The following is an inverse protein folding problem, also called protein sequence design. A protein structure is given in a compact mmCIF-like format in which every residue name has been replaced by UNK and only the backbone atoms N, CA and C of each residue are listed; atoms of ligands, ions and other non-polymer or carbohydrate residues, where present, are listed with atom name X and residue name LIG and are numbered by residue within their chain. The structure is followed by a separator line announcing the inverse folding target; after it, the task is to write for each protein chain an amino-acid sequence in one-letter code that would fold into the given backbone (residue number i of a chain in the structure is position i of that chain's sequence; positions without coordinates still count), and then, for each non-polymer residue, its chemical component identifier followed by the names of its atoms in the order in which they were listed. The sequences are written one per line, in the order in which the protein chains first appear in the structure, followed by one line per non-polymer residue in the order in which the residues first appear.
data_IF_293380272558
#
_entry.id   IF_293380272558
#
_cell.length_a   1.000
_cell.length_b   1.000
_cell.length_c   1.000
_cell.angle_alpha   90.00
_cell.angle_beta   90.00
_cell.angle_gamma   90.00
#
_symmetry.space_group_name_H-M   'P 1'
#
loop_
_entity.id
_entity.type
_entity.pdbx_description
1 polymer ?
#
# COMPACT_ATOMS: atom_id res chain seq x y z
N UNK A 1 33.89 34.69 34.36
CA UNK A 1 34.62 33.75 33.47
C UNK A 1 33.82 32.13 33.70
N UNK A 2 33.53 31.82 32.92
CA UNK A 2 32.52 30.67 32.78
C UNK A 2 32.46 30.31 30.90
N UNK A 3 33.84 29.78 31.04
CA UNK A 3 33.52 28.62 29.63
C UNK A 3 32.92 27.16 29.36
N UNK A 4 32.20 27.14 29.48
CA UNK A 4 31.72 25.84 29.15
C UNK A 4 31.04 25.71 27.53
N UNK A 5 31.56 25.13 26.32
CA UNK A 5 31.04 25.03 24.92
C UNK A 5 29.88 24.02 25.16
N UNK A 6 29.01 24.19 24.73
CA UNK A 6 27.61 23.62 24.60
C UNK A 6 28.08 22.47 23.63
N UNK A 7 28.27 21.44 23.96
CA UNK A 7 28.70 20.18 22.45
C UNK A 7 27.25 19.26 22.32
N UNK A 8 26.32 19.78 23.54
CA UNK A 8 24.72 18.97 23.25
C UNK A 8 24.05 19.27 21.89
N UNK A 9 24.65 20.18 21.13
CA UNK A 9 23.21 20.14 19.98
C UNK A 9 23.53 19.79 18.46
N UNK A 10 24.76 19.00 18.84
CA UNK A 10 25.67 17.92 17.45
C UNK A 10 25.36 16.48 17.50
N UNK A 11 25.33 15.96 18.36
CA UNK A 11 24.59 14.53 19.22
C UNK A 11 23.35 14.33 18.74
N UNK A 12 22.79 15.32 19.22
CA UNK A 12 20.89 15.52 19.10
C UNK A 12 20.47 15.71 17.67
N UNK A 13 21.44 16.23 16.81
CA UNK A 13 21.01 16.60 15.31
C UNK A 13 21.71 15.15 14.47
N UNK A 14 22.32 14.35 14.90
CA UNK A 14 23.21 13.45 14.39
C UNK A 14 22.18 11.98 14.44
N UNK A 15 21.52 11.82 15.64
CA UNK A 15 20.84 10.86 16.13
C UNK A 15 19.10 11.34 15.16
N UNK A 16 18.72 12.27 14.83
CA UNK A 16 17.43 12.76 14.27
C UNK A 16 17.43 12.09 13.00
N UNK A 17 19.09 12.80 12.01
CA UNK A 17 19.43 12.64 10.93
C UNK A 17 19.23 10.78 10.67
N UNK A 18 19.95 9.93 11.82
CA UNK A 18 19.66 8.99 11.51
C UNK A 18 18.87 8.26 11.40
N UNK A 19 17.82 8.75 12.55
CA UNK A 19 16.53 8.65 12.67
C UNK A 19 15.82 8.37 11.34
N UNK A 20 15.50 9.83 10.58
CA UNK A 20 14.38 9.71 9.48
C UNK A 20 15.48 8.97 8.10
N UNK A 21 16.82 8.85 8.29
CA UNK A 21 17.16 8.01 6.90
C UNK A 21 16.59 6.49 7.16
N UNK A 22 16.59 5.99 8.71
CA UNK A 22 16.67 4.96 8.75
C UNK A 22 14.26 4.17 8.37
N UNK A 23 13.79 5.33 9.23
CA UNK A 23 12.27 5.66 8.10
C UNK A 23 12.12 5.69 6.81
N UNK A 24 13.01 6.26 6.19
CA UNK A 24 13.03 6.58 4.49
C UNK A 24 13.24 4.77 3.91
N UNK A 25 14.49 4.46 4.61
CA UNK A 25 14.66 2.43 4.24
C UNK A 25 13.58 2.16 4.53
N UNK A 26 12.67 2.22 5.79
CA UNK A 26 11.84 1.28 5.57
C UNK A 26 10.85 1.70 5.08
N UNK A 27 10.39 2.70 4.81
CA UNK A 27 9.48 2.73 3.71
C UNK A 27 9.36 2.01 2.35
N UNK A 28 10.80 2.62 1.93
CA UNK A 28 11.35 1.97 0.47
C UNK A 28 11.23 0.29 0.94
N UNK A 29 11.85 -0.17 1.98
CA UNK A 29 11.33 -1.90 2.00
C UNK A 29 10.34 -2.31 2.13
N UNK A 30 9.39 -1.30 2.59
CA UNK A 30 8.14 -1.73 2.51
C UNK A 30 7.50 -1.60 1.50
N UNK A 31 8.20 -1.22 -0.10
CA UNK A 31 7.63 -0.87 -0.94
C UNK A 31 8.53 -1.60 -1.82
N UNK A 32 9.02 -2.46 -1.50
CA UNK A 32 10.41 -3.12 -2.02
C UNK A 32 9.07 -4.65 -1.67
N UNK A 33 9.19 -5.14 -0.53
CA UNK A 33 7.97 -6.44 -0.16
C UNK A 33 7.10 -6.43 -0.15
N UNK A 34 5.89 -5.27 -0.49
CA UNK A 34 4.85 -5.25 -0.98
C UNK A 34 4.56 -5.50 -2.80
N UNK A 35 5.84 -5.26 -3.20
CA UNK A 35 6.03 -5.33 -5.06
C UNK A 35 6.34 -7.33 -4.89
N UNK A 36 7.27 -7.49 -4.19
CA UNK A 36 7.59 -8.91 -4.01
C UNK A 36 6.17 -10.00 -3.37
N UNK A 37 5.59 -9.59 -2.73
CA UNK A 37 4.34 -9.56 -2.54
C UNK A 37 3.29 -10.53 -3.86
N UNK A 38 3.34 -9.15 -4.32
CA UNK A 38 2.02 -8.56 -6.00
C UNK A 38 3.35 -10.12 -6.68
N UNK A 39 4.58 -10.06 -7.02
CA UNK A 39 5.36 -10.90 -7.55
C UNK A 39 4.62 -12.60 -7.32
N UNK A 40 4.74 -12.92 -5.58
CA UNK A 40 4.25 -13.89 -5.65
C UNK A 40 2.59 -14.85 -5.88
N UNK A 41 2.08 -14.00 -6.06
CA UNK A 41 0.68 -14.15 -6.92
C UNK A 41 0.90 -14.56 -8.20
N UNK A 42 1.60 -13.66 -8.68
CA UNK A 42 1.87 -13.73 -10.45
C UNK A 42 2.48 -14.52 -10.60
N UNK A 43 3.54 -15.26 -10.25
CA UNK A 43 4.86 -16.39 -9.56
C UNK A 43 3.05 -17.77 -9.88
N UNK A 44 2.53 -17.67 -9.07
CA UNK A 44 1.45 -18.72 -8.72
C UNK A 44 0.55 -19.36 -10.14
N UNK A 45 -0.16 -17.67 -10.38
CA UNK A 45 -0.92 -18.09 -11.41
C UNK A 45 0.09 -18.23 -13.02
N UNK A 46 0.94 -17.89 -13.20
CA UNK A 46 1.98 -18.64 -14.04
C UNK A 46 2.25 -19.99 -14.00
N UNK A 47 2.19 -20.76 -12.83
CA UNK A 47 2.30 -22.27 -12.59
C UNK A 47 1.32 -22.97 -13.19
N UNK A 48 0.03 -22.32 -13.35
CA UNK A 48 -1.78 -23.00 -13.47
C UNK A 48 -1.80 -23.05 -12.38
N UNK A 49 -1.62 -22.83 -11.05
CA UNK A 49 -2.38 -22.75 -9.87
C UNK A 49 -3.52 -21.91 -9.86
N UNK A 50 -4.54 -22.45 -10.09
CA UNK A 50 -6.12 -21.68 -9.70
C UNK A 50 -5.82 -21.34 -8.37
N UNK A 51 -5.63 -20.43 -7.53
CA UNK A 51 -5.45 -19.70 -6.37
C UNK A 51 -5.82 -18.70 -6.51
N UNK A 52 -7.27 -18.45 -5.99
CA UNK A 52 -8.08 -17.62 -5.89
C UNK A 52 -7.49 -16.31 -4.99
N UNK A 53 -7.70 -14.46 -5.57
CA UNK A 53 -7.33 -14.03 -4.87
C UNK A 53 -7.28 -13.89 -3.17
N UNK A 54 -8.75 -13.82 -3.12
CA UNK A 54 -8.89 -13.78 -1.91
C UNK A 54 -8.77 -15.03 -0.98
N UNK A 55 -8.44 -15.84 -1.35
CA UNK A 55 -7.48 -16.86 -0.12
C UNK A 55 -5.82 -16.43 0.22
N UNK A 56 -4.99 -15.60 -0.83
CA UNK A 56 -4.18 -14.44 -0.36
C UNK A 56 -4.22 -13.92 0.12
N UNK A 57 -5.57 -12.98 0.33
CA UNK A 57 -5.91 -11.78 1.08
C UNK A 57 -6.52 -12.40 2.94
N UNK A 58 -6.98 -13.59 2.83
CA UNK A 58 -7.06 -13.94 3.62
C UNK A 58 -5.76 -14.88 5.12
N UNK A 59 -5.17 -15.68 4.04
CA UNK A 59 -3.78 -15.94 4.48
C UNK A 59 -2.92 -14.91 5.08
N UNK A 60 -2.79 -13.72 4.09
CA UNK A 60 -2.30 -12.57 4.53
C UNK A 60 -2.60 -11.74 6.08
N UNK A 61 -3.81 -12.02 6.28
CA UNK A 61 -5.20 -11.63 7.37
C UNK A 61 -4.32 -11.98 8.58
N UNK A 62 -4.46 -13.34 7.97
CA UNK A 62 -4.56 -14.51 9.22
C UNK A 62 -2.85 -14.49 9.77
N UNK A 63 -1.82 -13.99 8.79
CA UNK A 63 -0.69 -14.35 9.06
C UNK A 63 -0.12 -13.13 10.06
N UNK A 64 -0.44 -12.01 9.71
CA UNK A 64 -0.78 -11.09 9.96
C UNK A 64 -0.96 -10.57 11.42
N UNK A 65 -2.75 -11.18 11.65
CA UNK A 65 -2.79 -11.40 13.22
C UNK A 65 -2.54 -12.43 13.93
N UNK A 66 -2.03 -13.79 13.68
CA UNK A 66 -0.55 -14.41 14.35
C UNK A 66 0.31 -13.69 14.90
N UNK A 67 1.08 -12.75 14.03
CA UNK A 67 2.42 -12.11 13.96
C UNK A 67 2.21 -10.86 15.20
N UNK A 68 1.06 -10.19 14.83
CA UNK A 68 0.36 -9.50 16.14
C UNK A 68 0.23 -10.02 17.58
N UNK A 69 -0.76 -10.91 17.35
CA UNK A 69 -0.91 -11.32 18.47
C UNK A 69 0.27 -12.24 19.85
N UNK A 70 1.46 -12.71 18.60
CA UNK A 70 2.50 -12.97 19.05
C UNK A 70 3.35 -11.98 19.79
N UNK A 71 3.48 -10.91 19.28
CA UNK A 71 4.13 -9.47 19.56
C UNK A 71 3.68 -9.02 20.24
N UNK A 72 2.56 -8.62 20.84
CA UNK A 72 1.64 -8.11 21.68
C UNK A 72 1.57 -8.78 22.76
N UNK A 73 1.70 -9.94 23.24
CA UNK A 73 1.85 -11.32 23.87
C UNK A 73 3.82 -10.92 24.60
N UNK A 74 3.90 -11.13 24.06
CA UNK A 74 5.76 -11.10 24.23
C UNK A 74 5.89 -9.92 24.79
N UNK A 75 5.74 -8.85 24.19
CA UNK A 75 5.35 -7.19 25.24
C UNK A 75 4.36 -7.07 26.13
N UNK A 76 3.24 -8.01 26.45
CA UNK A 76 2.60 -7.73 27.07
C UNK A 76 2.07 -6.46 26.89
N UNK A 77 1.33 -6.19 25.82
CA UNK A 77 0.54 -4.64 25.47
C UNK A 77 -0.75 -5.20 25.18
N UNK A 78 -1.85 -5.51 25.51
CA UNK A 78 -3.16 -5.54 25.03
C UNK A 78 -3.82 -4.57 24.31
N UNK A 79 -4.92 -4.74 23.25
CA UNK A 79 -5.52 -3.84 22.30
C UNK A 79 -6.04 -2.70 23.49
N UNK A 80 -6.01 -1.63 22.67
CA UNK A 80 -6.76 -0.65 23.51
C UNK A 80 -7.89 0.73 22.53
N UNK A 81 -9.28 -0.09 22.36
CA UNK A 81 -9.75 0.58 20.99
C UNK A 81 -10.39 1.61 21.69
N UNK A 82 -10.33 2.77 21.36
CA UNK A 82 -11.08 4.04 21.85
C UNK A 82 -11.97 4.74 20.63
N UNK A 83 -12.03 3.92 19.35
CA UNK A 83 -13.17 4.37 18.59
C UNK A 83 -13.32 3.22 17.49
N UNK A 84 -14.07 2.55 17.55
CA UNK A 84 -14.31 1.46 17.07
C UNK A 84 -14.65 1.59 14.89
N UNK A 85 -15.46 2.88 14.91
CA UNK A 85 -15.58 3.47 13.98
C UNK A 85 -14.44 3.56 12.81
N UNK A 86 -13.35 4.13 13.42
CA UNK A 86 -11.89 3.88 12.80
C UNK A 86 -11.45 3.13 12.47
N UNK A 87 -11.80 1.70 13.49
CA UNK A 87 -11.25 0.44 13.44
C UNK A 87 -11.78 0.02 12.23
N UNK A 88 -13.41 -0.08 12.17
CA UNK A 88 -13.65 -0.94 11.27
C UNK A 88 -13.55 -0.06 10.08
N UNK A 89 -13.81 0.89 9.94
CA UNK A 89 -13.76 1.57 8.57
C UNK A 89 -12.50 1.43 7.51
N UNK A 90 -11.72 1.38 8.45
CA UNK A 90 -10.10 1.20 8.24
C UNK A 90 -9.92 -0.13 7.66
N UNK A 91 -10.66 -1.27 8.25
CA UNK A 91 -10.38 -2.69 8.62
C UNK A 91 -11.34 -2.98 6.75
N UNK A 92 -12.34 -2.36 6.62
CA UNK A 92 -13.50 -2.80 5.34
C UNK A 92 -12.78 -2.14 4.13
N UNK A 93 -12.24 -1.21 4.33
CA UNK A 93 -11.84 -0.35 3.10
C UNK A 93 -10.01 -1.15 2.58
N UNK A 94 -9.88 -1.77 3.57
CA UNK A 94 -8.51 -2.22 3.20
C UNK A 94 -8.69 -3.86 2.79
N UNK A 95 -9.63 -4.00 3.34
CA UNK A 95 -10.11 -5.58 2.65
C UNK A 95 -10.35 -5.27 1.25
N UNK A 96 -11.32 -4.51 0.85
CA UNK A 96 -11.68 -4.05 -0.56
C UNK A 96 -10.57 -4.02 -1.47
N UNK A 97 -9.71 -3.00 -0.91
CA UNK A 97 -8.40 -2.37 -1.80
C UNK A 97 -7.30 -3.38 -1.76
N UNK A 98 -7.06 -4.54 -0.86
CA UNK A 98 -6.21 -5.61 -0.71
C UNK A 98 -6.72 -6.85 -1.90
N UNK A 99 -8.16 -7.35 -2.06
CA UNK A 99 -8.74 -8.13 -2.55
C UNK A 99 -8.53 -7.91 -4.20
N UNK A 100 -9.08 -6.24 -4.55
CA UNK A 100 -9.07 -5.63 -5.68
C UNK A 100 -7.63 -5.74 -6.44
N UNK A 101 -6.84 -5.14 -5.12
CA UNK A 101 -5.47 -5.21 -5.56
C UNK A 101 -4.56 -6.71 -5.95
N UNK A 102 -5.00 -7.44 -5.54
CA UNK A 102 -4.30 -8.90 -5.73
C UNK A 102 -5.05 -9.92 -7.05
N UNK A 103 -6.83 -9.06 -7.15
CA UNK A 103 -7.31 -9.54 -7.83
C UNK A 103 -6.43 -8.95 -9.50
N UNK A 104 -6.57 -7.27 -9.54
CA UNK A 104 -6.05 -6.82 -10.53
C UNK A 104 -4.79 -7.21 -10.95
N UNK A 105 -3.78 -7.95 -10.34
CA UNK A 105 -2.42 -8.40 -10.28
C UNK A 105 -2.62 -9.92 -10.95
N UNK A 106 -3.85 -10.48 -10.36
CA UNK A 106 -3.41 -11.87 -11.03
C UNK A 106 -4.08 -11.67 -12.51
N UNK A 107 -5.07 -10.89 -12.91
CA UNK A 107 -5.83 -10.69 -13.95
C UNK A 107 -5.36 -10.09 -15.34
N UNK A 108 -4.56 -9.65 -14.52
CA UNK A 108 -3.57 -8.26 -15.65
C UNK A 108 -1.58 -8.83 -15.52
N UNK A 109 -0.81 -7.29 -14.67
CA UNK A 109 0.31 -7.76 -14.87
C UNK A 109 0.78 -7.16 -13.36
N UNK A 110 1.37 -7.44 -12.70
CA UNK A 110 2.13 -6.76 -11.70
C UNK A 110 2.53 -5.67 -12.13
N UNK A 111 3.31 -4.57 -12.93
CA UNK A 111 3.12 -3.39 -13.28
C UNK A 111 1.81 -3.01 -12.98
N UNK A 112 0.63 -3.30 -14.13
CA UNK A 112 -0.03 -2.59 -13.65
C UNK A 112 -1.10 -2.49 -12.55
N UNK A 113 -1.26 -3.55 -11.94
CA UNK A 113 -1.78 -3.59 -10.52
C UNK A 113 -1.15 -2.79 -9.54
N UNK A 114 0.29 -2.65 -9.83
CA UNK A 114 1.16 -1.71 -8.71
C UNK A 114 0.97 -0.21 -9.18
N UNK A 115 0.79 0.09 -10.68
CA UNK A 115 0.73 1.35 -10.93
C UNK A 115 -0.62 2.29 -10.30
N UNK A 116 -1.69 0.93 -10.89
CA UNK A 116 -3.55 1.44 -10.57
C UNK A 116 -3.29 1.65 -9.17
N UNK A 117 -3.31 0.75 -8.47
CA UNK A 117 -3.11 0.44 -6.50
C UNK A 117 -2.58 2.03 -6.35
N UNK A 118 -1.12 2.53 -6.84
CA UNK A 118 -0.75 3.87 -6.84
C UNK A 118 -1.44 5.03 -6.52
N UNK A 119 -2.25 5.24 -7.71
CA UNK A 119 -3.34 6.11 -7.91
C UNK A 119 -4.54 6.72 -6.63
N UNK A 120 -3.69 6.00 -5.55
CA UNK A 120 -4.62 6.54 -4.07
C UNK A 120 -4.83 7.68 -3.50
N UNK A 121 -3.45 8.04 -3.71
CA UNK A 121 -2.84 9.53 -3.37
C UNK A 121 -3.61 10.55 -4.41
N UNK A 122 -3.82 10.66 -5.46
CA UNK A 122 -5.01 11.28 -6.24
C UNK A 122 -6.50 11.33 -5.87
N UNK A 123 -6.60 10.04 -5.25
CA UNK A 123 -8.26 10.01 -4.65
C UNK A 123 -8.04 10.63 -3.26
N UNK A 124 -7.14 10.72 -2.53
CA UNK A 124 -7.18 10.81 -1.38
C UNK A 124 -7.44 12.78 -1.14
N UNK A 125 -6.84 13.25 -2.53
CA UNK A 125 -6.41 14.52 -2.74
C UNK A 125 -7.71 14.83 -3.42
N UNK A 126 -8.77 14.07 -4.23
CA UNK A 126 -10.10 14.58 -4.97
C UNK A 126 -11.17 14.68 -3.55
N UNK A 127 -10.81 13.50 -2.83
CA UNK A 127 -11.77 13.41 -1.70
C UNK A 127 -11.79 14.66 -1.12
N UNK A 128 -10.61 14.83 -0.33
CA UNK A 128 -10.42 15.93 0.17
C UNK A 128 -11.22 17.43 -0.09
N UNK A 129 -11.20 17.28 -1.37
CA UNK A 129 -12.00 18.42 -2.20
C UNK A 129 -13.44 18.24 -2.33
N UNK A 130 -13.69 17.40 -2.17
CA UNK A 130 -15.39 16.63 -2.05
C UNK A 130 -15.81 16.93 -0.61
N UNK A 131 -15.38 16.27 0.74
CA UNK A 131 -15.96 15.98 1.43
C UNK A 131 -15.42 16.87 2.83
N UNK A 132 -14.23 17.73 2.39
CA UNK A 132 -13.89 18.92 3.38
C UNK A 132 -13.93 20.45 3.13
N UNK A 133 -14.45 20.41 1.79
CA UNK A 133 -14.35 21.40 0.59
C UNK A 133 -13.21 22.69 0.77
N UNK A 134 -11.88 21.96 0.99
CA UNK A 134 -10.81 22.25 0.88
C UNK A 134 -10.66 23.41 -0.12
N UNK A 135 -10.11 24.80 -0.57
CA UNK A 135 -9.64 25.64 -1.68
C UNK A 135 -9.15 24.97 -2.48
N UNK A 136 -9.60 24.92 -3.57
CA UNK A 136 -8.64 23.77 -4.92
C UNK A 136 -7.79 24.81 -5.32
N UNK A 137 -6.52 24.52 -5.52
CA UNK A 137 -5.66 25.26 -5.85
C UNK A 137 -5.72 24.91 -7.67
N UNK A 138 -5.90 25.74 -8.80
CA UNK A 138 -5.91 25.33 -10.06
C UNK A 138 -4.37 24.40 -10.52
N UNK A 139 -3.15 24.36 -10.24
CA UNK A 139 -2.34 24.07 -10.27
C UNK A 139 -2.10 22.62 -9.91
N UNK A 140 -2.86 21.89 -8.74
CA UNK A 140 -3.57 20.90 -7.83
C UNK A 140 -4.19 19.93 -8.98
N UNK A 141 -5.38 21.14 -9.58
CA UNK A 141 -6.34 19.82 -10.75
C UNK A 141 -5.68 19.93 -11.76
N UNK A 142 -4.51 20.94 -12.60
CA UNK A 142 -4.01 20.10 -13.46
C UNK A 142 -3.35 19.56 -13.08
N UNK A 143 -2.72 19.05 -12.26
CA UNK A 143 -2.06 17.52 -12.33
C UNK A 143 -2.25 16.08 -11.82
N UNK A 144 -3.88 17.04 -11.26
CA UNK A 144 -4.92 15.43 -10.96
C UNK A 144 -5.40 14.78 -12.30
N UNK A 145 -5.53 16.20 -13.17
CA UNK A 145 -6.00 15.83 -14.22
C UNK A 145 -4.85 14.99 -15.32
N UNK A 146 -3.89 15.57 -15.19
CA UNK A 146 -2.54 15.16 -16.17
C UNK A 146 -2.13 13.63 -15.31
N UNK A 147 -2.29 13.36 -14.09
CA UNK A 147 -2.46 12.18 -13.40
C UNK A 147 -3.26 10.96 -13.95
N UNK A 148 -4.66 11.45 -14.23
CA UNK A 148 -5.72 10.74 -14.64
C UNK A 148 -5.56 10.63 -16.45
N UNK A 149 -5.03 11.26 -16.88
CA UNK A 149 -4.68 11.03 -18.26
C UNK A 149 -3.66 9.86 -18.10
N UNK A 150 -2.95 10.15 -17.61
CA UNK A 150 -1.62 8.57 -16.79
C UNK A 150 -2.38 7.73 -16.84
N UNK A 151 -3.59 7.35 -15.73
CA UNK A 151 -4.70 6.30 -15.56
C UNK A 151 -5.07 5.88 -16.59
N UNK A 152 -5.36 6.64 -17.68
CA UNK A 152 -6.16 6.59 -19.07
C UNK A 152 -5.31 5.55 -20.08
N UNK A 153 -3.74 6.27 -20.08
CA UNK A 153 -2.92 5.02 -20.77
C UNK A 153 -2.28 4.38 -20.59
N UNK A 154 -2.74 3.84 -18.97
CA UNK A 154 -2.43 2.45 -18.78
C UNK A 154 -3.62 1.41 -18.67
N UNK A 155 -4.85 2.00 -18.47
CA UNK A 155 -6.04 1.29 -19.01
C UNK A 155 -6.35 0.68 -20.49
N UNK A 156 -5.90 1.69 -21.15
CA UNK A 156 -6.17 2.05 -22.76
C UNK A 156 -5.03 1.62 -23.33
N UNK A 157 -3.52 0.60 -23.38
CA UNK A 157 -2.63 0.09 -23.94
C UNK A 157 -2.13 0.18 -25.63
N UNK A 158 -3.07 0.67 -26.48
CA UNK A 158 -3.05 0.17 -27.83
C UNK A 158 -4.34 1.30 -28.48
N UNK A 159 -5.67 0.47 -28.77
CA UNK A 159 -6.56 0.29 -30.10
C UNK A 159 -8.06 1.15 -29.50
N UNK A 160 -8.12 1.71 -27.87
CA UNK A 160 -8.80 2.81 -27.29
C UNK A 160 -9.69 1.85 -26.57
N UNK A 161 -9.68 0.02 -26.88
CA UNK A 161 -9.82 -0.70 -26.20
C UNK A 161 -9.43 -0.51 -24.66
N UNK A 162 -10.72 -0.32 -23.55
CA UNK A 162 -10.12 -0.37 -22.59
C UNK A 162 -10.15 -1.90 -21.69
N UNK A 163 -9.14 -2.34 -21.28
CA UNK A 163 -8.64 -4.01 -20.92
C UNK A 163 -10.14 -3.49 -19.59
N UNK A 164 -11.06 -4.34 -19.50
CA UNK A 164 -11.92 -4.13 -18.61
C UNK A 164 -11.16 -5.05 -17.07
N UNK A 165 -10.15 -5.67 -17.04
CA UNK A 165 -9.61 -6.17 -15.76
C UNK A 165 -9.05 -4.91 -15.21
N UNK A 166 -8.37 -4.51 -15.72
CA UNK A 166 -7.40 -3.32 -15.05
C UNK A 166 -8.39 -1.93 -14.47
N UNK A 167 -9.61 -2.08 -14.95
CA UNK A 167 -10.89 -1.40 -13.47
C UNK A 167 -10.51 -2.00 -12.60
N UNK A 168 -9.97 -3.29 -11.82
CA UNK A 168 -10.00 -3.47 -10.30
C UNK A 168 -8.91 -3.03 -9.61
N UNK A 169 -7.66 -2.71 -10.34
CA UNK A 169 -6.17 -2.19 -9.67
C UNK A 169 -7.14 -0.55 -9.74
N UNK A 170 -7.79 0.09 -10.23
CA UNK A 170 -8.49 1.62 -9.75
C UNK A 170 -9.41 1.23 -8.40
N UNK A 171 -10.43 0.36 -8.37
CA UNK A 171 -10.94 0.37 -7.57
C UNK A 171 -10.18 -0.03 -6.09
N UNK A 172 -8.97 -0.64 -6.19
CA UNK A 172 -7.44 -1.00 -5.79
C UNK A 172 -7.46 0.01 -5.26
N UNK A 173 -7.26 1.19 -5.59
CA UNK A 173 -6.17 2.69 -5.99
C UNK A 173 -7.69 3.44 -4.84
N UNK A 174 -9.02 3.26 -5.07
CA UNK A 174 -10.08 4.32 -4.52
C UNK A 174 -9.99 3.79 -3.17
N UNK A 175 -10.45 2.50 -2.66
CA UNK A 175 -10.49 1.63 -1.69
C UNK A 175 -9.53 2.06 -0.82
N UNK A 176 -7.96 1.64 -1.21
CA UNK A 176 -6.76 2.07 -0.40
C UNK A 176 -6.72 3.87 -0.01
N UNK A 177 -7.35 5.09 -1.14
CA UNK A 177 -7.34 5.88 -1.14
C UNK A 177 -8.44 6.05 0.53
N UNK A 178 -9.31 5.92 0.88
CA UNK A 178 -10.25 5.55 1.85
C UNK A 178 -9.75 5.09 3.12
N UNK A 179 -8.80 4.00 2.73
CA UNK A 179 -8.50 3.61 3.70
C UNK A 179 -7.38 3.91 4.52
N UNK A 180 -6.48 4.46 3.48
CA UNK A 180 -5.60 5.56 4.00
C UNK A 180 -6.24 6.67 4.78
N UNK A 181 -7.50 7.51 4.87
CA UNK A 181 -7.69 8.41 5.38
C UNK A 181 -8.00 7.92 6.52
N UNK A 182 -8.96 6.64 6.58
CA UNK A 182 -9.48 6.20 7.74
C UNK A 182 -8.07 5.42 8.97
N UNK A 183 -6.74 5.52 8.63
CA UNK A 183 -6.23 5.32 9.57
C UNK A 183 -5.55 6.39 9.79
N UNK A 184 -5.29 8.01 9.21
CA UNK A 184 -5.17 9.04 9.39
C UNK A 184 -5.95 9.17 10.49
N UNK A 185 -7.05 9.23 10.69
CA UNK A 185 -8.49 8.96 11.80
C UNK A 185 -7.76 8.47 13.02
N UNK A 186 -7.82 6.87 12.89
CA UNK A 186 -7.21 6.29 13.91
C UNK A 186 -5.68 6.71 14.40
N UNK A 187 -4.94 6.59 13.46
CA UNK A 187 -3.54 7.11 14.26
C UNK A 187 -3.71 8.19 15.50
N UNK A 188 -4.76 9.02 15.32
CA UNK A 188 -4.94 10.29 16.14
C UNK A 188 -5.52 9.85 18.08
N UNK A 189 -6.09 8.51 17.98
CA UNK A 189 -6.84 7.86 19.25
C UNK A 189 -6.30 6.39 19.18
N UNK A 190 -5.48 5.64 18.49
CA UNK A 190 -5.24 4.35 19.20
C UNK A 190 -3.44 4.41 18.55
N UNK A 191 -3.28 3.00 18.94
CA UNK A 191 -1.55 3.09 18.91
C UNK A 191 -1.44 2.04 17.56
N UNK A 192 -0.82 1.84 17.02
CA UNK A 192 0.29 1.19 16.16
C UNK A 192 -0.30 -0.57 15.83
N UNK A 193 -0.14 -0.81 17.31
CA UNK A 193 -0.49 -2.44 17.97
C UNK A 193 -2.50 -2.63 17.56
N UNK A 194 -2.33 -1.68 18.21
CA UNK A 194 -4.53 -1.44 18.71
C UNK A 194 -4.89 -1.60 16.48
N UNK A 195 -4.21 -0.79 16.12
CA UNK A 195 -4.80 -1.36 14.69
C UNK A 195 -4.44 -2.19 13.66
N UNK A 196 -3.22 -2.37 13.64
CA UNK A 196 -2.80 -3.83 13.26
C UNK A 196 -3.50 -5.31 13.47
N UNK A 197 -3.98 -5.04 14.94
CA UNK A 197 -5.07 -6.38 15.55
C UNK A 197 -6.12 -6.48 14.62
N UNK A 198 -6.78 -5.35 15.02
CA UNK A 198 -8.22 -5.00 14.31
C UNK A 198 -7.73 -4.88 12.89
N UNK A 199 -7.53 -4.23 12.49
CA UNK A 199 -6.88 -4.72 10.67
C UNK A 199 -6.66 -5.99 10.10
N UNK A 200 -5.96 -6.83 11.20
CA UNK A 200 -5.60 -8.39 10.58
C UNK A 200 -6.57 -9.26 11.39
N UNK A 201 -7.46 -8.84 12.44
CA UNK A 201 -7.80 -9.72 13.12
C UNK A 201 -9.45 -10.23 12.40
N UNK A 202 -9.99 -8.43 12.61
CA UNK A 202 -11.41 -7.86 12.04
C UNK A 202 -11.21 -8.87 10.32
N UNK A 203 -10.22 -7.91 9.85
CA UNK A 203 -9.99 -8.15 8.20
C UNK A 203 -10.12 -10.00 7.87
N UNK A 204 -9.44 -10.88 8.48
CA UNK A 204 -8.96 -12.12 8.20
C UNK A 204 -11.04 -12.94 8.50
N UNK A 205 -11.80 -12.19 9.41
CA UNK A 205 -12.98 -12.74 9.98
C UNK A 205 -13.91 -12.45 8.33
N UNK A 206 -13.51 -11.51 8.00
CA UNK A 206 -14.60 -10.65 7.08
C UNK A 206 -14.43 -11.36 5.53
N UNK A 207 -12.93 -11.38 5.27
CA UNK A 207 -12.67 -12.47 4.03
C UNK A 207 -13.17 -13.58 4.28
N UNK A 208 -12.85 -14.07 5.61
CA UNK A 208 -13.33 -15.63 5.18
C UNK A 208 -14.92 -15.65 5.41
N UNK A 209 -15.56 -14.91 6.08
CA UNK A 209 -16.82 -15.20 5.82
C UNK A 209 -17.67 -14.98 4.45
N UNK A 210 -16.93 -13.74 3.46
CA UNK A 210 -17.16 -13.58 2.86
C UNK A 210 -16.90 -14.42 1.44
N UNK A 211 -15.94 -14.60 1.53
CA UNK A 211 -14.85 -15.96 0.63
C UNK A 211 -14.87 -17.63 0.60
N UNK A 212 -15.85 -18.20 2.06
CA UNK A 212 -14.98 -18.96 2.47
C UNK A 212 -15.02 -20.01 1.33
N UNK A 213 -16.16 -20.26 0.71
CA UNK A 213 -15.92 -21.20 -0.74
C UNK A 213 -14.57 -21.11 -1.71
N UNK A 214 -13.85 -20.31 -1.33
CA UNK A 214 -12.34 -19.84 -2.12
C UNK A 214 -11.42 -20.63 -1.20
N UNK A 215 -11.54 -20.43 0.29
CA UNK A 215 -10.51 -20.40 1.21
C UNK A 215 -10.93 -22.20 1.71
N UNK A 216 -9.89 -22.67 1.30
CA UNK A 216 -9.88 -24.48 1.76
C UNK A 216 -8.85 -25.22 2.24
N UNK A 217 -8.51 -26.21 2.45
CA UNK A 217 -7.05 -26.35 2.99
C UNK A 217 -5.99 -26.78 1.91
N UNK A 218 -4.98 -25.99 1.86
CA UNK A 218 -4.43 -25.95 1.07
C UNK A 218 -3.25 -27.74 0.79
N UNK A 219 -2.77 -27.70 -0.11
CA UNK A 219 -2.02 -28.71 -0.59
C UNK A 219 -0.36 -27.71 -0.43
N UNK A 220 0.53 -28.80 -0.04
CA UNK A 220 1.99 -27.79 -0.14
C UNK A 220 2.37 -27.06 -0.98
N UNK A 221 1.82 -27.12 -2.11
CA UNK A 221 2.37 -26.35 -3.21
C UNK A 221 1.61 -24.92 -3.12
N UNK A 222 -0.10 -24.85 -2.93
CA UNK A 222 -0.91 -23.72 -3.11
C UNK A 222 0.49 -23.24 -1.74
N UNK A 223 -0.26 -24.13 -0.51
CA UNK A 223 0.62 -23.46 0.93
C UNK A 223 2.18 -22.67 0.73
N UNK A 224 2.55 -22.86 0.20
CA UNK A 224 3.76 -21.95 -0.44
C UNK A 224 3.86 -20.94 -0.41
N UNK A 225 3.49 -20.57 -1.56
CA UNK A 225 2.76 -19.44 -2.66
C UNK A 225 1.57 -18.52 -1.44
N UNK A 226 1.02 -19.23 -0.25
CA UNK A 226 0.60 -18.05 0.30
C UNK A 226 1.05 -18.14 1.37
N UNK A 227 1.85 -18.47 1.83
CA UNK A 227 2.96 -18.20 3.10
C UNK A 227 4.16 -17.75 2.83
N UNK A 228 5.07 -17.51 1.17
CA UNK A 228 5.16 -16.51 0.71
C UNK A 228 4.53 -15.29 0.48
N UNK A 229 3.52 -15.09 0.12
CA UNK A 229 2.98 -13.07 0.17
C UNK A 229 2.74 -13.15 1.25
N UNK A 230 1.99 -14.38 2.29
CA UNK A 230 1.95 -13.77 3.70
C UNK A 230 3.04 -12.61 4.20
N UNK A 231 4.35 -13.47 4.30
CA UNK A 231 5.40 -13.17 4.35
C UNK A 231 6.09 -11.75 4.25
N UNK A 232 5.92 -11.53 2.68
CA UNK A 232 5.96 -10.54 1.81
C UNK A 232 5.19 -9.26 2.58
N UNK A 233 4.25 -9.34 2.41
CA UNK A 233 2.86 -8.83 2.95
C UNK A 233 3.16 -8.15 4.28
N UNK A 234 2.90 -9.14 5.13
CA UNK A 234 3.28 -8.78 6.61
C UNK A 234 4.66 -8.01 7.24
N UNK A 235 5.24 -8.89 6.25
CA UNK A 235 7.29 -7.69 6.28
C UNK A 235 6.98 -6.06 6.13
N UNK A 236 5.67 -5.79 4.70
CA UNK A 236 5.97 -4.55 4.20
C UNK A 236 4.56 -3.85 4.98
N UNK A 237 3.95 -4.62 5.46
CA UNK A 237 2.86 -3.43 6.48
C UNK A 237 3.33 -3.38 7.50
N UNK A 238 4.45 -4.34 8.49
CA UNK A 238 5.11 -3.48 9.76
C UNK A 238 6.18 -2.67 8.96
N UNK A 239 7.16 -2.79 7.98
CA UNK A 239 8.33 -1.52 7.46
C UNK A 239 7.45 -0.58 7.07
N UNK A 240 6.15 -0.61 6.46
CA UNK A 240 5.61 0.91 6.10
C UNK A 240 5.39 1.63 7.80
N UNK A 241 4.37 0.93 8.76
CA UNK A 241 4.14 1.21 9.67
C UNK A 241 5.27 2.18 10.80
N UNK A 242 6.41 0.81 10.94
CA UNK A 242 7.60 1.62 11.46
C UNK A 242 7.99 2.99 10.86
N UNK A 243 8.41 2.96 9.35
CA UNK A 243 9.06 4.40 8.65
C UNK A 243 7.78 5.05 8.96
N UNK A 244 6.77 5.06 8.46
CA UNK A 244 5.89 6.46 9.37
C UNK A 244 5.74 7.01 10.24
N UNK A 245 6.69 6.51 11.30
CA UNK A 245 6.66 6.94 12.76
C UNK A 245 8.10 7.84 12.83
N UNK A 246 8.89 7.69 11.73
CA UNK A 246 10.34 8.88 11.32
C UNK A 246 10.10 9.04 10.49
N UNK A 247 9.14 9.26 9.75
CA UNK A 247 9.16 9.86 8.46
C UNK A 247 7.77 11.22 8.46
N UNK A 248 7.54 12.37 7.57
CA UNK A 248 6.71 12.64 7.62
C UNK A 248 5.65 12.31 6.31
N UNK A 249 4.45 12.22 6.38
CA UNK A 249 3.46 11.85 5.11
C UNK A 249 3.56 12.41 4.16
N UNK A 250 4.59 13.45 3.83
CA UNK A 250 5.20 13.97 2.48
C UNK A 250 6.41 12.86 1.95
N UNK A 251 7.24 12.49 2.48
CA UNK A 251 8.60 11.99 2.82
C UNK A 251 8.38 10.74 2.31
N UNK A 252 7.11 9.56 3.32
CA UNK A 252 6.68 8.39 3.20
C UNK A 252 5.74 8.50 1.71
N UNK A 253 5.15 9.27 1.46
CA UNK A 253 4.15 8.82 0.20
C UNK A 253 4.93 9.39 -1.07
N UNK A 254 5.82 10.03 -0.78
CA UNK A 254 7.23 10.28 -2.38
C UNK A 254 7.74 8.79 -2.17
N UNK A 255 8.57 8.80 -0.97
CA UNK A 255 9.02 7.18 -1.36
C UNK A 255 8.22 5.45 -1.65
N UNK A 256 7.05 5.93 -0.90
CA UNK A 256 6.14 4.62 -1.62
C UNK A 256 5.45 5.12 -2.79
N UNK A 257 5.74 6.05 -3.82
CA UNK A 257 5.07 6.10 -4.68
C UNK A 257 6.09 5.17 -6.02
N UNK A 258 7.93 4.80 -5.25
CA UNK A 258 9.49 4.36 -6.17
C UNK A 258 8.60 2.64 -6.26
N UNK A 259 7.17 2.54 -5.91
CA UNK A 259 6.44 1.11 -5.88
C UNK A 259 6.59 1.18 -7.45
N UNK A 260 5.56 2.23 -8.05
CA UNK A 260 5.73 2.15 -9.18
C UNK A 260 6.74 1.76 -10.65
N UNK A 261 7.73 2.46 -9.77
CA UNK A 261 9.32 2.37 -10.97
C UNK A 261 9.80 0.86 -10.62
N UNK A 262 9.39 0.30 -9.22
CA UNK A 262 10.32 -1.16 -8.99
C UNK A 262 9.30 -2.39 -9.27
N UNK A 263 7.67 -1.78 -9.91
CA UNK A 263 7.07 -2.73 -10.66
C UNK A 263 7.17 -2.91 -11.92
N UNK A 264 7.12 -1.37 -12.67
CA UNK A 264 7.62 -1.06 -13.90
C UNK A 264 8.77 -1.29 -14.59
N UNK A 265 9.87 -2.01 -13.83
CA UNK A 265 11.06 -1.87 -14.02
C UNK A 265 11.39 -3.50 -13.72
N UNK A 266 11.24 -3.76 -13.10
CA UNK A 266 11.22 -5.65 -11.97
C UNK A 266 10.14 -6.71 -12.74
N UNK A 267 8.95 -5.96 -13.20
CA UNK A 267 8.04 -6.97 -13.59
C UNK A 267 8.86 -7.92 -14.61
N UNK A 268 8.97 -7.73 -15.85
CA UNK A 268 9.45 -8.24 -16.58
C UNK A 268 10.80 -8.92 -16.37
N UNK A 269 11.15 -8.93 -15.46
CA UNK A 269 12.54 -10.27 -15.14
C UNK A 269 12.13 -10.84 -14.11
N UNK A 270 11.12 -10.37 -13.20
CA UNK A 270 10.91 -11.46 -11.56
C UNK A 270 9.60 -12.41 -12.36
N UNK A 271 9.22 -11.89 -13.09
CA UNK A 271 7.62 -11.95 -13.47
C UNK A 271 7.03 -12.41 -14.67
N UNK A 272 7.93 -12.32 -15.06
CA UNK A 272 7.53 -12.64 -16.90
C UNK A 272 6.80 -12.02 -17.82
N UNK A 273 6.12 -10.90 -17.13
CA UNK A 273 5.00 -9.79 -17.14
C UNK A 273 5.48 -9.40 -18.69
N UNK A 274 4.83 -8.66 -19.92
CA UNK A 274 5.08 -7.95 -20.73
C UNK A 274 6.04 -6.58 -20.36
N UNK A 275 7.07 -6.06 -20.82
CA UNK A 275 7.25 -4.88 -20.99
C UNK A 275 6.53 -3.77 -20.73
N UNK A 276 5.92 -2.75 -20.20
CA UNK A 276 5.39 -1.48 -20.66
C UNK A 276 5.44 -0.83 -21.86
N UNK A 277 4.48 -0.94 -22.82
CA UNK A 277 4.73 0.02 -23.85
C UNK A 277 4.65 1.12 -23.88
N UNK A 278 4.88 2.20 -24.76
CA UNK A 278 5.57 3.72 -24.33
C UNK A 278 3.95 4.22 -24.13
N UNK A 279 3.28 3.99 -24.37
CA UNK A 279 2.15 4.90 -23.17
C UNK A 279 1.72 4.31 -21.68
N UNK A 280 2.12 3.37 -21.65
CA UNK A 280 1.89 2.93 -20.26
C UNK A 280 3.68 3.16 -19.42
N UNK A 281 4.53 3.27 -20.06
CA UNK A 281 5.70 4.31 -19.73
C UNK A 281 4.86 5.60 -19.33
N UNK A 282 4.58 6.62 -20.49
CA UNK A 282 4.29 7.85 -20.07
C UNK A 282 2.94 7.87 -18.85
N UNK A 283 2.11 7.00 -18.81
CA UNK A 283 0.77 7.09 -17.16
C UNK A 283 1.55 6.42 -16.51
N UNK A 284 2.79 5.52 -16.47
CA UNK A 284 3.22 5.68 -14.94
C UNK A 284 4.30 7.07 -14.59
N UNK A 285 4.62 7.24 -15.53
CA UNK A 285 5.48 8.46 -15.14
C UNK A 285 4.47 10.11 -14.68
N UNK A 286 3.23 10.36 -15.54
CA UNK A 286 2.01 10.88 -14.83
C UNK A 286 2.12 10.68 -13.39
N UNK A 287 1.48 9.37 -13.12
CA UNK A 287 0.93 9.12 -12.09
C UNK A 287 2.15 9.30 -10.94
N UNK A 288 3.43 9.36 -11.26
CA UNK A 288 4.54 9.52 -10.20
C UNK A 288 4.50 10.44 -9.80
N UNK A 289 4.56 11.09 -10.96
CA UNK A 289 4.95 12.67 -10.75
C UNK A 289 4.01 13.23 -10.58
N UNK A 290 2.58 13.06 -10.19
CA UNK A 290 1.65 13.56 -9.69
C UNK A 290 1.58 13.30 -8.44
N UNK A 291 1.46 12.31 -8.36
CA UNK A 291 1.80 12.00 -6.17
C UNK A 291 2.89 12.46 -5.92
N UNK A 292 3.92 12.38 -6.35
CA UNK A 292 5.07 13.38 -6.19
C UNK A 292 4.87 15.07 -5.70
N UNK A 293 4.17 15.35 -6.93
CA UNK A 293 4.12 16.94 -6.60
C UNK A 293 2.95 17.05 -5.85
N UNK A 294 1.81 16.29 -5.80
CA UNK A 294 0.26 16.92 -4.36
C UNK A 294 1.28 16.34 -3.36
N UNK A 295 2.12 15.59 -2.80
CA UNK A 295 2.34 14.78 -1.93
C UNK A 295 3.06 16.33 -1.59
N UNK A 296 4.30 16.79 -1.94
CA UNK A 296 4.98 17.57 -1.44
C UNK A 296 4.30 19.32 -1.16
N UNK A 297 3.16 19.14 -1.79
CA UNK A 297 2.49 20.81 -1.74
C UNK A 297 1.70 20.44 -0.91
N UNK A 298 1.37 19.69 -0.05
CA UNK A 298 0.54 19.44 0.90
C UNK A 298 1.55 20.03 2.32
N UNK A 299 2.32 20.20 2.38
CA UNK A 299 3.04 20.91 3.19
C UNK A 299 2.96 22.21 3.73
N UNK A 300 3.13 22.96 2.59
CA UNK A 300 2.63 24.50 2.47
C UNK A 300 1.20 24.56 2.82
#
# INVERSE_FOLDING_TARGET
MTLFPSNIGTASLNGDKLKTVLGCLAVFGSAFFFYLATAVVKWASNTGLSIDPAFFVFSRFLAGFLFICVYMGVLRTPPRPANYHYLIGRTVSNCLAVYFFFKAVDLTSVAEGNILNMTYPLFITLFSWILFKRERDPVSVLIVLAAFAGVWLILSPGDMDLNPDSIWGLFSGISAAVSIMYLNLSRRVHDTETTLFFLFGLGGVIIFLVFREQIFLPDIQTLKYLLMCSFFSVAGQYFITLGFKFVTAVEGGIISSTRILLAAVLGPYLTSDPALSTAGWTGAFLIFAGNVYLTLRKVK
#
